data_IF_055822355681
#
_entry.id   IF_055822355681
#
_cell.length_a   1.000
_cell.length_b   1.000
_cell.length_c   1.000
_cell.angle_alpha   90.00
_cell.angle_beta   90.00
_cell.angle_gamma   90.00
#
_symmetry.space_group_name_H-M   'P 1'
#
loop_
_entity.id
_entity.type
_entity.pdbx_description
1 polymer ?
#
# COMPACT_ATOMS: atom_id res chain seq x y z
N UNK A 1 -18.25 0.93 -4.47
CA UNK A 1 -17.10 0.81 -4.19
C UNK A 1 -16.62 2.17 -3.18
N UNK A 2 -16.46 2.22 -2.31
CA UNK A 2 -15.48 3.13 -1.95
C UNK A 2 -13.95 3.27 -2.11
N UNK A 3 -13.39 4.39 -2.47
CA UNK A 3 -12.46 4.18 -3.50
C UNK A 3 -11.64 5.65 -2.14
N UNK A 4 -10.00 5.33 -1.69
CA UNK A 4 -8.88 6.07 -1.31
C UNK A 4 -7.92 6.59 -2.31
N UNK A 5 -7.70 7.32 -3.07
CA UNK A 5 -6.38 7.97 -3.82
C UNK A 5 -5.85 8.59 -2.67
N UNK A 6 -4.28 7.67 -2.38
CA UNK A 6 -3.01 8.40 -1.90
C UNK A 6 -2.74 9.58 -2.53
N UNK A 7 -2.56 11.04 -1.77
CA UNK A 7 -2.75 12.00 -2.40
C UNK A 7 -1.25 12.46 -2.45
N UNK A 8 -0.24 11.82 -2.72
CA UNK A 8 1.31 12.31 -2.76
C UNK A 8 2.43 11.56 -4.64
N UNK A 9 3.09 11.96 -4.52
CA UNK A 9 3.63 11.08 -5.73
C UNK A 9 4.25 9.50 -5.56
N UNK A 10 4.31 9.08 -4.31
CA UNK A 10 4.84 7.60 -4.35
C UNK A 10 4.33 6.69 -2.74
N UNK A 11 4.09 5.84 -2.88
CA UNK A 11 3.93 4.92 -1.65
C UNK A 11 4.89 4.85 -0.24
N UNK A 12 5.81 5.05 -0.72
CA UNK A 12 7.14 4.96 0.29
C UNK A 12 7.07 6.30 1.92
N UNK A 13 7.34 5.98 2.64
CA UNK A 13 7.40 6.76 4.04
C UNK A 13 7.38 8.36 3.90
N UNK A 14 8.35 8.68 2.80
CA UNK A 14 8.90 9.97 2.24
C UNK A 14 7.68 10.83 1.66
N UNK A 15 6.92 10.05 1.07
CA UNK A 15 5.43 10.44 0.19
C UNK A 15 4.31 10.23 1.20
N UNK A 16 4.17 10.08 2.55
CA UNK A 16 2.90 9.11 3.33
C UNK A 16 3.24 9.88 4.64
N UNK A 17 4.25 10.89 5.04
CA UNK A 17 3.55 11.62 6.31
C UNK A 17 3.07 13.05 6.34
N UNK A 18 2.78 13.11 5.02
CA UNK A 18 2.72 14.77 4.85
C UNK A 18 3.52 14.95 2.82
N UNK A 19 3.11 16.74 3.06
CA UNK A 19 3.17 17.06 1.50
C UNK A 19 4.62 17.42 1.16
N UNK A 20 5.82 17.07 2.64
CA UNK A 20 6.94 17.49 2.32
C UNK A 20 7.98 16.44 2.73
N UNK A 21 8.72 15.85 1.52
CA UNK A 21 8.98 14.39 1.53
C UNK A 21 10.61 14.84 2.04
N UNK A 22 11.49 15.79 2.29
CA UNK A 22 12.50 16.33 3.67
C UNK A 22 12.21 15.86 4.89
N UNK A 23 10.79 16.41 5.32
CA UNK A 23 10.40 16.07 6.59
C UNK A 23 9.96 14.80 7.22
N UNK A 24 9.59 14.02 5.93
CA UNK A 24 8.91 12.36 5.73
C UNK A 24 10.26 11.80 6.26
N UNK A 25 10.99 11.98 5.39
CA UNK A 25 12.11 11.50 5.22
C UNK A 25 12.63 11.18 6.75
N UNK A 26 13.14 12.45 7.73
CA UNK A 26 13.70 12.27 9.14
C UNK A 26 12.63 11.16 10.48
N UNK A 27 11.67 10.80 9.75
CA UNK A 27 11.01 9.89 10.21
C UNK A 27 10.72 8.23 9.79
N UNK A 28 11.66 8.10 8.45
CA UNK A 28 11.76 6.67 8.37
C UNK A 28 13.13 6.39 8.95
N UNK A 29 13.73 5.72 10.03
CA UNK A 29 14.42 5.26 10.98
C UNK A 29 15.32 4.09 10.36
N UNK A 30 14.70 3.19 9.02
CA UNK A 30 15.65 3.28 8.86
C UNK A 30 16.63 3.64 7.74
N UNK A 31 16.52 4.89 7.05
CA UNK A 31 17.77 5.85 7.07
C UNK A 31 18.67 6.37 7.80
N UNK A 32 18.34 5.87 9.18
CA UNK A 32 19.68 6.08 10.11
C UNK A 32 21.16 5.67 9.47
N UNK A 33 20.89 4.33 9.18
CA UNK A 33 22.25 3.69 8.68
C UNK A 33 22.30 2.93 7.35
N UNK A 34 20.96 2.75 6.77
CA UNK A 34 20.72 1.66 5.49
C UNK A 34 20.72 2.94 4.68
N UNK A 35 19.96 4.28 4.13
CA UNK A 35 19.95 5.07 3.19
C UNK A 35 20.13 6.46 3.59
N UNK A 36 20.43 7.50 2.57
CA UNK A 36 20.35 8.58 2.86
C UNK A 36 19.09 9.34 2.89
N UNK A 37 18.75 11.02 3.79
CA UNK A 37 17.87 11.97 3.26
C UNK A 37 18.65 13.17 2.50
N UNK A 38 18.01 13.67 1.82
CA UNK A 38 18.34 14.74 0.71
C UNK A 38 19.29 15.91 1.44
N UNK A 39 17.99 16.34 2.70
CA UNK A 39 18.40 17.31 3.75
C UNK A 39 18.75 16.83 5.09
N UNK A 40 18.17 16.24 6.06
CA UNK A 40 18.09 15.90 7.29
C UNK A 40 18.46 14.17 7.79
N UNK A 41 18.75 13.88 7.95
CA UNK A 41 19.12 12.51 8.55
C UNK A 41 18.18 11.97 9.82
N UNK A 42 17.63 11.04 9.81
CA UNK A 42 16.57 10.73 10.67
C UNK A 42 17.88 10.63 11.85
N UNK A 43 17.01 10.92 13.36
CA UNK A 43 17.78 10.63 14.25
C UNK A 43 17.07 9.76 15.72
N UNK A 44 17.59 9.06 16.24
CA UNK A 44 16.85 8.61 17.75
C UNK A 44 16.16 9.16 18.20
N UNK A 45 14.78 8.88 18.53
CA UNK A 45 13.63 9.74 19.51
C UNK A 45 14.71 9.49 20.99
N UNK A 46 14.37 10.42 21.64
CA UNK A 46 14.71 10.71 22.86
C UNK A 46 14.08 11.87 23.80
N UNK A 47 14.28 11.92 24.73
CA UNK A 47 13.64 13.04 26.11
C UNK A 47 14.08 13.83 25.49
N UNK A 48 15.19 14.39 25.02
CA UNK A 48 15.89 15.49 24.95
C UNK A 48 14.98 16.15 23.06
N UNK A 49 14.83 15.36 22.58
CA UNK A 49 14.45 15.85 21.23
C UNK A 49 12.83 15.77 20.62
N UNK A 50 12.12 14.59 21.44
CA UNK A 50 10.60 14.18 21.17
C UNK A 50 9.53 15.02 21.32
N UNK A 51 9.93 16.04 21.68
CA UNK A 51 8.81 17.41 21.67
C UNK A 51 9.34 18.08 20.27
N UNK A 52 10.14 18.50 19.97
CA UNK A 52 10.95 18.91 18.80
C UNK A 52 10.14 17.87 17.42
N UNK A 53 10.51 16.42 17.90
CA UNK A 53 9.89 15.81 16.50
C UNK A 53 8.50 15.83 16.49
N UNK A 54 7.93 15.29 17.52
CA UNK A 54 6.36 15.12 17.85
C UNK A 54 5.80 16.09 17.14
N UNK A 55 6.26 17.88 17.32
CA UNK A 55 5.22 18.75 16.70
C UNK A 55 5.79 18.54 15.18
N UNK A 56 6.71 18.35 15.13
CA UNK A 56 7.28 18.48 13.65
C UNK A 56 6.44 17.76 12.90
N UNK A 57 6.32 16.31 13.20
CA UNK A 57 5.25 15.27 12.49
C UNK A 57 4.30 15.31 12.57
N UNK A 58 3.46 15.62 13.74
CA UNK A 58 1.58 16.31 13.81
C UNK A 58 1.85 17.43 13.58
N UNK A 59 2.63 18.46 12.88
CA UNK A 59 2.03 19.65 11.76
C UNK A 59 1.99 18.60 10.60
N UNK A 60 3.12 17.86 10.04
CA UNK A 60 2.67 17.08 8.57
C UNK A 60 1.51 16.94 8.41
N UNK A 61 0.91 15.63 9.34
CA UNK A 61 -0.06 15.08 9.53
C UNK A 61 -1.54 16.47 9.30
N UNK A 62 -1.14 17.35 10.42
CA UNK A 62 -2.38 18.15 9.78
C UNK A 62 -2.31 19.04 8.96
N UNK A 63 -1.10 19.24 8.19
CA UNK A 63 -0.76 19.35 6.38
C UNK A 63 -1.83 18.35 5.69
N UNK A 64 -1.80 17.36 5.85
CA UNK A 64 -2.50 16.28 5.30
C UNK A 64 -3.61 16.42 5.16
N UNK A 65 -4.01 16.32 6.41
CA UNK A 65 -5.33 16.46 6.56
C UNK A 65 -6.14 17.49 6.36
N UNK A 66 -5.49 18.64 6.42
CA UNK A 66 -6.34 19.99 5.45
C UNK A 66 -6.63 19.82 3.76
N UNK A 67 -5.57 18.81 3.31
CA UNK A 67 -5.50 18.77 2.00
C UNK A 67 -6.44 17.48 1.85
N UNK A 68 -6.35 16.61 1.96
CA UNK A 68 -7.58 15.90 2.04
C UNK A 68 -9.05 15.60 2.73
N UNK A 69 -9.00 17.04 3.20
CA UNK A 69 -10.38 17.72 4.02
C UNK A 69 -11.09 16.52 5.07
N UNK A 70 -10.27 15.38 5.69
CA UNK A 70 -10.83 14.63 6.32
C UNK A 70 -9.93 14.71 7.52
N UNK A 71 -10.47 14.59 8.96
CA UNK A 71 -10.10 14.17 9.94
C UNK A 71 -9.93 12.96 10.26
N UNK A 72 -9.81 11.88 9.38
CA UNK A 72 -9.71 10.12 9.34
C UNK A 72 -7.97 10.08 8.56
N UNK A 73 -6.91 10.24 8.74
CA UNK A 73 -5.93 10.17 8.14
C UNK A 73 -5.56 8.34 7.77
N UNK A 74 -4.96 8.06 6.59
CA UNK A 74 -4.29 7.11 6.41
C UNK A 74 -2.91 7.40 5.85
N UNK A 75 -1.69 7.14 6.76
CA UNK A 75 -0.47 6.91 6.40
C UNK A 75 0.36 5.73 6.49
N UNK A 76 0.58 5.80 5.18
CA UNK A 76 1.62 4.34 4.51
C UNK A 76 2.62 4.16 5.29
N UNK A 77 3.35 3.40 6.13
CA UNK A 77 4.69 3.66 6.79
C UNK A 77 5.61 2.21 6.43
N UNK A 78 6.05 2.34 5.12
CA UNK A 78 6.56 0.88 4.27
C UNK A 78 7.36 1.51 2.93
N UNK A 79 7.91 0.42 2.60
CA UNK A 79 8.87 0.86 0.89
C UNK A 79 8.99 -0.41 0.70
N UNK A 80 9.38 -0.49 -0.54
CA UNK A 80 9.89 -2.30 -1.50
C UNK A 80 10.67 -3.02 -0.59
N UNK A 81 10.12 -4.31 -0.42
CA UNK A 81 10.58 -5.07 0.69
C UNK A 81 11.25 -4.58 2.02
N UNK A 82 10.28 -3.73 2.45
CA UNK A 82 10.63 -3.41 3.97
C UNK A 82 10.40 -4.50 5.11
N UNK A 83 10.38 -3.98 6.29
CA UNK A 83 10.00 -5.02 7.63
C UNK A 83 10.56 -6.60 6.88
N UNK A 84 11.53 -6.46 6.44
CA UNK A 84 12.67 -8.06 6.14
C UNK A 84 14.02 -8.14 7.79
N UNK A 85 14.17 -7.15 8.63
CA UNK A 85 15.44 -7.61 9.57
C UNK A 85 14.70 -6.87 10.44
N UNK A 86 14.59 -7.79 11.72
CA UNK A 86 14.63 -7.53 13.01
C UNK A 86 15.05 -5.98 13.53
N UNK A 87 16.38 -5.68 13.19
CA UNK A 87 17.26 -4.32 13.58
C UNK A 87 15.96 -3.28 12.90
N UNK A 88 15.40 -3.37 11.76
CA UNK A 88 14.55 -2.33 11.14
C UNK A 88 13.21 -2.54 12.05
N UNK A 89 12.70 -3.38 12.55
CA UNK A 89 10.95 -3.41 13.24
C UNK A 89 11.64 -2.00 14.41
N UNK A 90 12.69 -3.14 14.53
CA UNK A 90 12.97 -1.86 16.28
C UNK A 90 13.24 -0.72 15.98
N UNK A 91 14.06 0.00 14.95
CA UNK A 91 14.23 1.14 14.48
C UNK A 91 13.18 2.03 14.27
N UNK A 92 12.21 1.34 13.40
CA UNK A 92 10.95 1.76 13.04
C UNK A 92 9.81 2.03 14.71
N UNK A 93 9.43 0.75 14.94
CA UNK A 93 8.44 0.26 16.20
C UNK A 93 8.97 1.89 16.94
N UNK A 94 10.37 1.38 17.80
CA UNK A 94 10.79 2.16 19.09
C UNK A 94 10.75 3.15 19.27
N UNK A 95 10.73 4.11 17.95
CA UNK A 95 11.33 5.43 18.04
C UNK A 95 9.86 6.31 17.54
N UNK A 96 8.77 5.45 16.51
CA UNK A 96 7.74 5.50 16.73
C UNK A 96 6.73 5.76 17.81
N UNK A 97 6.64 4.79 18.36
CA UNK A 97 5.83 4.65 19.42
C UNK A 97 5.78 5.70 20.71
N UNK A 98 7.42 5.56 20.55
CA UNK A 98 7.79 7.53 21.60
C UNK A 98 7.40 8.80 21.33
N UNK A 99 6.90 8.93 19.94
CA UNK A 99 6.55 9.57 19.60
C UNK A 99 4.87 9.37 19.55
N UNK A 100 4.05 8.26 19.27
CA UNK A 100 2.96 8.55 19.44
C UNK A 100 2.14 8.48 20.73
N UNK A 101 2.69 8.08 21.91
CA UNK A 101 3.15 8.40 22.81
C UNK A 101 2.46 10.06 23.88
N UNK A 102 4.07 10.45 23.39
CA UNK A 102 4.35 11.99 23.03
C UNK A 102 2.93 12.85 22.52
N UNK A 103 2.67 12.45 21.87
CA UNK A 103 1.56 13.17 20.79
C UNK A 103 0.02 12.66 21.08
N UNK A 104 -0.12 11.71 21.61
CA UNK A 104 -1.65 11.60 22.46
C UNK A 104 -1.84 12.06 23.48
N UNK A 105 -0.39 11.76 24.40
CA UNK A 105 -0.74 12.67 26.09
C UNK A 105 -0.82 14.14 26.31
N UNK A 106 -0.19 14.60 24.85
CA UNK A 106 0.23 16.07 25.12
C UNK A 106 -0.66 16.64 24.32
N UNK A 107 -1.31 16.52 22.61
CA UNK A 107 -2.38 17.20 21.93
C UNK A 107 -3.54 16.59 22.46
N UNK A 108 -4.41 17.94 22.45
CA UNK A 108 -5.75 17.39 22.31
C UNK A 108 -6.51 17.42 20.74
N UNK A 109 -6.23 18.04 19.98
CA UNK A 109 -6.35 17.82 18.41
C UNK A 109 -6.05 16.38 17.89
N UNK A 110 -4.94 15.70 18.22
CA UNK A 110 -4.66 14.49 17.38
C UNK A 110 -4.44 13.58 18.60
N UNK A 111 -5.17 11.94 17.78
CA UNK A 111 -4.96 11.05 17.81
C UNK A 111 -4.18 10.07 17.33
N UNK A 112 -3.08 9.56 17.40
CA UNK A 112 -2.31 8.87 16.53
C UNK A 112 -2.07 7.08 16.87
N UNK A 113 -1.93 6.41 16.53
CA UNK A 113 -2.18 4.74 16.57
C UNK A 113 -1.17 4.11 15.03
N UNK A 114 -0.25 3.16 15.50
CA UNK A 114 -0.45 1.74 14.64
C UNK A 114 -1.96 1.58 14.18
N UNK A 115 -2.22 1.39 12.96
CA UNK A 115 -3.74 0.49 12.46
C UNK A 115 -3.68 -0.15 11.10
N UNK A 116 -4.71 -0.87 11.11
CA UNK A 116 -5.06 -1.65 9.49
C UNK A 116 -5.41 -0.73 8.78
N UNK A 117 -5.35 -1.00 7.19
CA UNK A 117 -6.46 -0.60 6.45
C UNK A 117 -7.95 -0.95 6.93
N UNK A 118 -8.47 -1.63 7.07
CA UNK A 118 -9.85 -2.18 7.61
C UNK A 118 -10.26 -0.96 8.48
N UNK A 119 -9.33 -0.99 9.46
CA UNK A 119 -9.62 0.30 10.54
C UNK A 119 -9.70 1.64 10.10
N UNK A 120 -8.90 1.94 9.38
CA UNK A 120 -9.07 3.33 8.40
C UNK A 120 -10.54 3.54 7.79
N UNK A 121 -10.75 2.06 6.88
CA UNK A 121 -12.09 2.34 6.39
C UNK A 121 -13.48 2.49 7.34
N UNK A 122 -13.00 1.63 8.11
CA UNK A 122 -14.40 1.96 9.66
C UNK A 122 -14.25 3.10 10.02
N UNK A 123 -13.22 3.74 10.72
CA UNK A 123 -13.20 5.12 11.55
C UNK A 123 -13.67 5.80 10.13
N UNK A 124 -13.24 6.33 9.07
CA UNK A 124 -14.06 7.10 7.94
C UNK A 124 -15.27 6.89 7.69
N UNK A 125 -15.56 5.82 7.55
CA UNK A 125 -17.20 5.53 7.07
C UNK A 125 -18.08 6.10 8.28
N UNK A 126 -17.51 5.49 9.56
CA UNK A 126 -18.41 6.24 10.92
C UNK A 126 -18.42 7.67 10.84
N UNK A 127 -17.36 8.22 10.70
CA UNK A 127 -17.07 9.72 10.84
C UNK A 127 -17.74 10.28 9.70
N UNK A 128 -17.99 10.06 8.46
CA UNK A 128 -18.62 10.21 7.32
C UNK A 128 -20.20 10.18 7.47
N UNK A 129 -20.60 9.17 8.43
CA UNK A 129 -21.60 9.26 8.81
C UNK A 129 -22.75 9.71 9.63
N UNK A 130 -21.79 10.27 10.89
CA UNK A 130 -21.92 10.91 11.95
C UNK A 130 -21.76 12.49 11.27
N UNK A 131 -21.12 13.10 10.19
CA UNK A 131 -21.13 13.95 9.87
C UNK A 131 -21.80 14.63 8.54
N UNK A 132 -22.89 13.38 8.03
CA UNK A 132 -23.93 13.41 7.07
C UNK A 132 -23.00 13.79 5.86
N UNK A 133 -21.55 13.41 6.06
CA UNK A 133 -20.66 13.24 4.70
C UNK A 133 -21.31 12.32 3.51
N UNK A 134 -21.37 13.11 2.34
CA UNK A 134 -21.62 12.43 1.21
C UNK A 134 -20.33 12.20 -0.04
N UNK A 135 -19.67 10.80 0.08
CA UNK A 135 -18.28 11.23 -0.62
C UNK A 135 -18.66 11.64 -2.12
N UNK A 136 -17.90 12.03 -3.09
CA UNK A 136 -18.07 12.41 -4.47
C UNK A 136 -18.14 10.91 -5.12
N UNK A 137 -19.11 10.57 -5.96
CA UNK A 137 -19.24 10.16 -7.03
C UNK A 137 -18.59 10.18 -8.20
N UNK A 138 -17.69 9.14 -8.94
CA UNK A 138 -16.54 9.46 -9.85
C UNK A 138 -16.67 8.23 -10.86
N UNK A 139 -16.64 7.97 -11.84
CA UNK A 139 -16.87 7.37 -13.26
C UNK A 139 -15.64 7.48 -13.93
N UNK A 140 -15.35 6.11 -14.54
CA UNK A 140 -14.06 6.53 -15.91
C UNK A 140 -13.08 5.56 -15.35
N UNK A 141 -11.77 5.56 -15.63
CA UNK A 141 -10.46 4.81 -15.18
C UNK A 141 -8.91 5.84 -15.25
N UNK A 142 -8.36 5.68 -14.46
CA UNK A 142 -7.00 6.17 -14.23
C UNK A 142 -5.86 6.08 -15.49
N UNK A 143 -6.56 5.82 -16.91
CA UNK A 143 -5.45 5.90 -17.85
C UNK A 143 -5.46 6.79 -18.68
N UNK A 144 -4.44 7.19 -19.22
CA UNK A 144 -2.69 6.29 -19.18
C UNK A 144 -2.37 7.20 -17.58
N UNK A 145 -1.72 6.65 -16.76
CA UNK A 145 -0.17 7.21 -15.82
C UNK A 145 0.39 8.06 -16.33
N UNK A 146 0.42 9.22 -15.93
CA UNK A 146 1.48 10.05 -16.37
C UNK A 146 2.38 10.02 -14.60
N UNK A 147 3.27 10.42 -14.35
CA UNK A 147 4.27 10.26 -13.26
C UNK A 147 4.68 11.58 -13.19
N UNK A 148 4.92 11.82 -12.13
CA UNK A 148 5.27 12.92 -11.00
C UNK A 148 6.59 13.93 -12.18
N UNK A 149 7.23 13.34 -13.10
CA UNK A 149 8.63 13.79 -13.95
C UNK A 149 7.75 14.66 -15.00
N UNK A 150 6.19 13.65 -15.52
CA UNK A 150 5.89 14.08 -17.36
C UNK A 150 5.29 13.14 -18.10
N UNK A 151 6.34 12.02 -17.66
CA UNK A 151 6.35 10.83 -18.52
C UNK A 151 5.17 9.94 -18.45
N UNK A 152 4.78 9.64 -19.35
CA UNK A 152 3.37 8.61 -19.25
C UNK A 152 3.42 7.59 -20.12
N UNK A 153 3.44 6.49 -18.81
CA UNK A 153 3.43 5.05 -18.69
C UNK A 153 2.73 4.31 -19.66
N UNK A 154 2.78 4.24 -20.90
CA UNK A 154 1.62 3.18 -22.14
C UNK A 154 2.90 2.66 -22.95
N UNK A 155 4.51 2.44 -22.57
CA UNK A 155 5.14 1.42 -23.04
C UNK A 155 4.80 -0.18 -22.74
N UNK A 156 4.29 -0.11 -21.29
CA UNK A 156 3.75 -1.39 -20.71
C UNK A 156 2.82 -1.92 -20.96
N UNK A 157 2.22 -1.27 -22.13
CA UNK A 157 1.35 -2.21 -22.89
C UNK A 157 1.22 -3.08 -23.46
N UNK A 158 2.36 -2.99 -24.04
CA UNK A 158 3.15 -3.50 -26.00
C UNK A 158 4.33 -4.74 -25.44
N UNK A 159 5.14 -3.94 -24.05
CA UNK A 159 6.17 -4.67 -23.60
C UNK A 159 6.09 -6.32 -23.89
N UNK A 160 7.19 -6.69 -24.00
CA UNK A 160 6.82 -8.31 -24.29
C UNK A 160 5.83 -8.90 -24.31
N UNK A 161 5.36 -8.98 -25.63
CA UNK A 161 3.92 -9.36 -26.15
C UNK A 161 3.66 -10.81 -26.64
N UNK A 162 5.04 -11.63 -26.35
CA UNK A 162 5.00 -13.15 -26.49
C UNK A 162 4.52 -13.41 -24.96
N UNK A 163 4.85 -12.62 -24.20
CA UNK A 163 4.45 -13.55 -23.00
C UNK A 163 2.98 -12.39 -22.62
N UNK A 164 2.18 -11.81 -22.82
CA UNK A 164 1.04 -11.06 -23.28
C UNK A 164 0.07 -12.06 -23.71
N UNK A 165 0.74 -12.74 -25.03
CA UNK A 165 0.00 -13.91 -25.38
C UNK A 165 -0.10 -14.65 -24.71
N UNK A 166 0.78 -14.99 -24.39
CA UNK A 166 0.69 -16.99 -23.87
C UNK A 166 -0.04 -16.74 -22.59
N UNK A 167 -0.09 -15.59 -21.87
CA UNK A 167 -0.49 -15.56 -20.50
C UNK A 167 -2.39 -15.95 -20.99
N UNK A 168 -3.15 -15.31 -22.32
CA UNK A 168 -4.75 -15.12 -22.63
C UNK A 168 -4.84 -16.98 -22.92
N UNK A 169 -3.42 -17.64 -23.49
CA UNK A 169 -3.71 -18.90 -24.23
C UNK A 169 -3.64 -19.71 -22.96
N UNK A 170 -3.34 -19.33 -21.74
CA UNK A 170 -2.73 -20.55 -20.65
C UNK A 170 -4.64 -19.93 -19.60
N UNK A 171 -5.31 -18.80 -19.63
CA UNK A 171 -6.05 -18.15 -19.34
C UNK A 171 -7.49 -19.08 -19.93
N UNK A 172 -6.98 -18.84 -21.07
CA UNK A 172 -8.17 -20.05 -22.17
C UNK A 172 -8.07 -21.44 -21.81
N UNK A 173 -7.30 -21.96 -21.25
CA UNK A 173 -6.77 -23.42 -21.11
C UNK A 173 -7.33 -23.65 -19.85
N UNK A 174 -7.12 -23.15 -19.00
CA UNK A 174 -7.28 -23.09 -17.51
C UNK A 174 -8.67 -23.36 -17.47
N UNK A 175 -10.01 -21.86 -18.18
CA UNK A 175 -11.01 -21.96 -18.21
C UNK A 175 -11.70 -23.37 -18.56
N UNK A 176 -11.34 -23.99 -19.96
CA UNK A 176 -11.46 -24.90 -20.25
C UNK A 176 -11.60 -25.91 -19.64
N UNK A 177 -10.52 -26.32 -18.94
CA UNK A 177 -10.10 -27.39 -17.86
C UNK A 177 -10.82 -27.50 -16.84
N UNK A 178 -11.06 -25.95 -16.02
CA UNK A 178 -11.70 -26.07 -15.01
C UNK A 178 -13.51 -26.26 -15.28
N UNK A 179 -13.68 -26.03 -16.70
CA UNK A 179 -15.32 -26.47 -17.21
C UNK A 179 -15.99 -27.93 -17.42
N UNK A 180 -14.28 -28.84 -18.18
CA UNK A 180 -14.43 -30.27 -18.51
C UNK A 180 -14.56 -30.86 -17.13
N UNK A 181 -13.47 -30.57 -15.37
CA UNK A 181 -13.35 -30.91 -14.79
C UNK A 181 -14.41 -31.31 -13.98
N UNK A 182 -15.68 -30.10 -13.85
CA UNK A 182 -16.66 -29.63 -13.35
C UNK A 182 -17.59 -30.48 -13.73
N UNK A 183 -17.26 -30.60 -15.38
CA UNK A 183 -18.92 -31.56 -16.06
C UNK A 183 -18.58 -33.23 -15.58
N UNK A 184 -17.09 -33.60 -15.44
CA UNK A 184 -17.03 -35.11 -15.62
C UNK A 184 -16.98 -35.35 -13.74
N UNK A 185 -16.55 -34.41 -12.67
CA UNK A 185 -16.57 -34.94 -11.55
C UNK A 185 -17.25 -35.91 -10.89
N UNK A 186 -18.33 -36.23 -11.35
CA UNK A 186 -19.21 -37.64 -11.07
C UNK A 186 -18.76 -39.05 -11.41
N UNK A 187 -17.95 -38.72 -12.62
CA UNK A 187 -17.28 -40.05 -13.49
C UNK A 187 -15.87 -39.95 -12.93
N UNK A 188 -15.63 -39.35 -12.50
CA UNK A 188 -13.72 -39.38 -12.40
C UNK A 188 -13.62 -40.43 -10.43
N UNK A 189 -12.84 -41.03 -10.58
CA UNK A 189 -12.27 -41.66 -9.46
C UNK A 189 -11.70 -40.63 -8.43
N UNK A 190 -12.32 -40.95 -7.52
CA UNK A 190 -11.03 -40.41 -6.22
C UNK A 190 -9.70 -39.72 -6.61
N UNK A 191 -8.73 -40.66 -7.14
CA UNK A 191 -7.86 -40.75 -7.23
C UNK A 191 -7.33 -39.25 -8.45
N UNK A 192 -8.18 -39.63 -9.76
CA UNK A 192 -8.27 -38.59 -10.50
C UNK A 192 -8.39 -37.63 -10.46
N UNK A 193 -9.65 -37.50 -9.56
CA UNK A 193 -10.16 -36.33 -9.13
C UNK A 193 -9.01 -35.02 -7.85
N UNK A 194 -8.42 -36.08 -7.71
CA UNK A 194 -7.16 -35.69 -6.62
C UNK A 194 -6.27 -34.55 -7.77
N UNK A 195 -5.62 -35.52 -8.51
CA UNK A 195 -4.70 -35.90 -9.69
C UNK A 195 -4.98 -34.22 -10.46
N UNK A 196 -6.04 -34.13 -10.72
CA UNK A 196 -6.70 -32.92 -11.68
C UNK A 196 -6.59 -31.87 -10.65
N UNK A 197 -7.09 -31.54 -9.95
CA UNK A 197 -7.49 -30.74 -8.62
C UNK A 197 -5.73 -30.16 -8.44
N UNK A 198 -4.86 -30.66 -7.92
CA UNK A 198 -3.47 -30.36 -7.89
C UNK A 198 -2.80 -29.70 -9.23
N UNK A 199 -3.01 -30.33 -10.47
CA UNK A 199 -2.54 -29.64 -11.57
C UNK A 199 -3.22 -28.52 -11.51
N UNK A 200 -4.51 -28.22 -12.10
CA UNK A 200 -5.27 -27.14 -11.91
C UNK A 200 -4.74 -26.07 -10.66
N UNK A 201 -4.55 -26.32 -9.66
CA UNK A 201 -3.92 -25.20 -8.36
C UNK A 201 -2.71 -25.06 -8.97
N UNK A 202 -1.77 -25.68 -9.53
CA UNK A 202 -0.79 -24.85 -9.91
C UNK A 202 -0.65 -24.57 -11.27
N UNK A 203 -1.58 -24.65 -11.86
CA UNK A 203 -2.06 -23.96 -13.53
C UNK A 203 -2.58 -22.85 -13.11
N UNK A 204 -3.54 -22.28 -12.19
CA UNK A 204 -4.39 -21.48 -11.67
C UNK A 204 -3.33 -20.52 -10.70
N UNK A 205 -2.39 -20.77 -9.85
CA UNK A 205 -1.49 -19.99 -9.07
C UNK A 205 -0.74 -19.33 -10.00
N UNK A 206 0.67 -20.73 -11.37
CA UNK A 206 1.14 -19.93 -12.19
C UNK A 206 0.23 -18.73 -13.18
N UNK A 207 -0.90 -18.60 -13.24
CA UNK A 207 -1.69 -17.77 -14.17
C UNK A 207 -1.53 -16.27 -13.12
N UNK A 208 -2.52 -16.49 -12.06
CA UNK A 208 -2.29 -15.83 -10.83
C UNK A 208 -1.15 -14.87 -10.84
N UNK A 209 0.25 -15.10 -10.42
CA UNK A 209 1.38 -14.86 -10.22
C UNK A 209 1.69 -13.96 -11.68
N UNK A 210 1.59 -14.43 -12.70
CA UNK A 210 1.72 -14.18 -13.80
C UNK A 210 1.17 -12.40 -14.00
N UNK A 211 -0.43 -12.37 -13.17
CA UNK A 211 -0.91 -11.12 -13.14
C UNK A 211 -0.05 -9.71 -12.47
N UNK A 212 1.26 -10.55 -11.54
CA UNK A 212 1.72 -9.51 -10.76
C UNK A 212 2.11 -8.33 -11.87
N UNK A 213 2.51 -6.91 -11.27
CA UNK A 213 2.42 -6.23 -11.97
C UNK A 213 4.19 -4.97 -12.81
N UNK A 214 4.90 -6.44 -12.58
CA UNK A 214 6.02 -6.32 -13.12
C UNK A 214 6.39 -7.98 -13.89
N UNK A 215 5.38 -8.65 -14.02
CA UNK A 215 4.70 -9.61 -15.10
C UNK A 215 4.68 -9.27 -16.46
N UNK A 216 3.14 -9.05 -15.96
CA UNK A 216 2.19 -8.91 -17.15
C UNK A 216 2.55 -7.84 -18.39
N UNK A 217 2.89 -6.54 -17.38
CA UNK A 217 3.36 -5.38 -18.15
C UNK A 217 4.39 -5.26 -18.87
N UNK A 218 5.38 -6.49 -19.00
CA UNK A 218 6.37 -6.62 -19.51
C UNK A 218 8.09 -6.71 -18.78
#
# INVERSE_FOLDING_TARGET
>A
MYTHVLPYSHYDILNSCGPDPDVCCQYDFKRINHFTCSNAAPVPITDSNIRKRALILEKAFLKMSLQQGSNILLSVWGDDFRYAELEEWYQQYDNLILLFDYINKNSKRTKIRFGTLMEYFDALERNNKIKNIIPATLSGDFFPYQCSAGDYWTGYYTTRPFYKRQERELHSFIRASDLLTASALINLSTKSRQIIQQQLTIARRNLALFQHHDAITG
#
